data_IF_242354571645
#
_entry.id   IF_242354571645
#
_cell.length_a   1.000
_cell.length_b   1.000
_cell.length_c   1.000
_cell.angle_alpha   90.00
_cell.angle_beta   90.00
_cell.angle_gamma   90.00
#
_symmetry.space_group_name_H-M   'P 1'
#
loop_
_entity.id
_entity.type
_entity.pdbx_description
1 polymer ?
#
# COMPACT_ATOMS: atom_id res chain seq x y z
N UNK A 1 17.20 7.48 -2.95
CA UNK A 1 16.60 7.07 -1.93
C UNK A 1 15.34 7.93 -1.64
N UNK A 2 15.59 9.55 -1.73
CA UNK A 2 13.90 10.05 -2.20
C UNK A 2 12.99 9.75 -2.59
N UNK A 3 13.28 9.21 -4.00
CA UNK A 3 11.92 8.27 -4.79
C UNK A 3 11.20 7.16 -4.05
N UNK A 4 11.77 6.29 -3.59
CA UNK A 4 11.32 5.30 -2.72
C UNK A 4 10.23 5.75 -1.12
N UNK A 5 11.08 7.04 -1.17
CA UNK A 5 10.94 7.32 0.38
C UNK A 5 9.39 7.97 0.27
N UNK A 6 9.42 8.88 -1.19
CA UNK A 6 8.07 9.19 -1.68
C UNK A 6 6.73 8.50 -1.83
N UNK A 7 7.30 7.82 -2.75
CA UNK A 7 6.57 6.25 -3.31
C UNK A 7 5.43 5.54 -1.98
N UNK A 8 6.74 5.07 -0.72
CA UNK A 8 6.06 4.97 0.38
C UNK A 8 5.10 6.05 0.95
N UNK A 9 5.85 7.08 1.21
CA UNK A 9 4.70 8.19 1.66
C UNK A 9 2.82 8.12 0.81
N UNK A 10 3.06 8.05 -0.65
CA UNK A 10 2.13 8.65 -1.20
C UNK A 10 0.91 7.25 -1.79
N UNK A 11 1.94 5.85 -1.68
CA UNK A 11 1.30 5.02 -2.68
C UNK A 11 -0.25 5.05 -2.06
N UNK A 12 -1.03 5.26 -1.11
CA UNK A 12 -2.12 5.04 -0.80
C UNK A 12 -2.89 6.17 -0.10
N UNK A 13 -2.53 7.30 -1.05
CA UNK A 13 -3.27 8.64 -1.02
C UNK A 13 -4.75 8.26 -1.30
N UNK A 14 -5.26 7.51 -2.05
CA UNK A 14 -6.44 7.28 -2.45
C UNK A 14 -7.70 6.80 -1.29
N UNK A 15 -7.12 5.97 -0.50
CA UNK A 15 -8.05 6.04 0.95
C UNK A 15 -7.94 6.93 1.66
N UNK A 16 -7.46 7.51 1.98
CA UNK A 16 -7.29 9.07 2.73
C UNK A 16 -8.84 9.76 1.54
N UNK A 17 -8.42 9.93 0.31
CA UNK A 17 -10.03 10.36 -0.62
C UNK A 17 -11.31 10.34 -0.35
N UNK A 18 -10.82 8.23 -0.58
CA UNK A 18 -11.69 7.81 -0.36
C UNK A 18 -12.85 7.98 1.03
N UNK A 19 -12.29 8.03 2.31
CA UNK A 19 -12.63 7.85 3.39
C UNK A 19 -13.33 8.94 3.78
N UNK A 20 -12.69 10.20 2.88
CA UNK A 20 -13.30 11.55 3.24
C UNK A 20 -14.41 12.06 2.34
N UNK A 21 -14.36 11.80 1.48
CA UNK A 21 -15.82 11.99 0.43
C UNK A 21 -16.71 10.69 0.55
N UNK A 22 -16.25 9.21 0.92
CA UNK A 22 -17.31 8.20 1.03
C UNK A 22 -17.28 7.53 2.55
N UNK A 23 -17.80 8.28 3.23
CA UNK A 23 -17.60 7.95 4.81
C UNK A 23 -18.96 6.58 4.98
N UNK A 24 -19.95 6.80 4.55
CA UNK A 24 -20.87 6.00 5.05
C UNK A 24 -20.84 4.33 3.98
N UNK A 25 -20.16 4.70 2.88
CA UNK A 25 -19.97 3.85 2.03
C UNK A 25 -18.82 3.08 2.88
N UNK A 26 -17.49 3.61 2.92
CA UNK A 26 -16.64 2.81 4.12
C UNK A 26 -17.11 2.25 5.25
N UNK A 27 -18.27 2.61 5.88
CA UNK A 27 -18.80 2.03 6.78
C UNK A 27 -19.52 0.46 6.65
N UNK A 28 -20.37 0.80 5.15
CA UNK A 28 -20.74 -0.47 4.50
C UNK A 28 -19.61 -1.63 4.44
N UNK A 29 -18.33 -0.80 3.83
CA UNK A 29 -17.73 -1.92 3.19
C UNK A 29 -16.97 -2.84 4.01
N UNK A 30 -16.69 -2.33 5.05
CA UNK A 30 -16.39 -2.62 6.65
C UNK A 30 -16.91 -4.00 6.84
N UNK A 31 -18.17 -3.66 6.83
CA UNK A 31 -19.34 -4.63 7.43
C UNK A 31 -19.23 -6.16 6.90
N UNK A 32 -19.01 -5.42 5.32
CA UNK A 32 -19.39 -6.62 4.49
C UNK A 32 -17.65 -7.32 4.34
N UNK A 33 -16.31 -6.55 4.96
CA UNK A 33 -15.30 -7.21 4.97
C UNK A 33 -15.64 -8.25 6.08
N UNK A 34 -16.20 -8.51 7.14
CA UNK A 34 -16.18 -9.77 8.10
C UNK A 34 -16.81 -11.10 7.37
N UNK A 35 -17.66 -11.24 6.23
CA UNK A 35 -18.17 -11.68 5.56
C UNK A 35 -16.85 -12.65 4.70
N UNK A 36 -15.79 -12.02 4.47
CA UNK A 36 -14.51 -12.31 3.68
C UNK A 36 -14.65 -13.36 2.47
N UNK A 37 -15.78 -12.82 1.42
CA UNK A 37 -16.21 -13.72 0.70
C UNK A 37 -15.46 -13.16 -1.11
N UNK A 38 -14.80 -12.00 -0.71
CA UNK A 38 -14.13 -10.88 -2.51
C UNK A 38 -13.07 -10.52 -1.73
N UNK A 39 -12.36 -10.03 -2.50
CA UNK A 39 -10.67 -9.08 -2.27
C UNK A 39 -11.25 -7.83 -2.13
N UNK A 40 -10.38 -6.81 -1.13
CA UNK A 40 -10.84 -5.95 -0.85
C UNK A 40 -11.17 -5.33 -2.25
N UNK A 41 -9.82 -4.97 -3.24
CA UNK A 41 -10.42 -4.06 -4.59
C UNK A 41 -11.88 -4.32 -5.30
N UNK A 42 -12.39 -5.35 -4.81
CA UNK A 42 -13.76 -6.40 -5.79
C UNK A 42 -14.51 -5.46 -4.70
N UNK A 43 -15.02 -5.10 -3.48
CA UNK A 43 -15.49 -4.51 -2.75
C UNK A 43 -15.28 -2.68 -2.76
N UNK A 44 -14.14 -2.44 -2.86
CA UNK A 44 -14.06 -0.87 -3.25
C UNK A 44 -14.38 -1.28 -4.38
N UNK A 45 -14.92 -1.79 -5.88
CA UNK A 45 -15.32 -1.36 -7.20
C UNK A 45 -17.04 -1.33 -6.96
N UNK A 46 -17.33 -2.70 -6.11
CA UNK A 46 -18.59 -2.97 -5.98
C UNK A 46 -19.13 -1.34 -5.00
N UNK A 47 -18.44 -0.91 -4.04
CA UNK A 47 -19.20 0.39 -3.35
C UNK A 47 -18.89 1.69 -4.10
N UNK A 48 -17.51 1.98 -4.71
CA UNK A 48 -16.99 3.36 -5.05
C UNK A 48 -17.58 3.34 -6.58
N UNK A 49 -17.31 1.87 -7.61
CA UNK A 49 -17.16 2.13 -8.40
C UNK A 49 -15.43 1.79 -9.50
N UNK A 50 -14.47 2.05 -8.71
CA UNK A 50 -12.97 1.94 -8.37
C UNK A 50 -12.28 1.80 -6.89
N UNK A 51 -10.81 1.26 -7.41
CA UNK A 51 -10.49 0.57 -6.17
C UNK A 51 -9.34 2.11 -5.72
N UNK A 52 -8.74 2.07 -4.37
CA UNK A 52 -7.98 3.48 -4.05
C UNK A 52 -6.96 3.21 -4.83
N UNK A 53 -6.33 2.68 -5.83
CA UNK A 53 -5.41 2.35 -6.68
C UNK A 53 -5.95 3.50 -7.63
N UNK A 54 -6.35 2.98 -8.20
CA UNK A 54 -6.73 4.12 -9.17
C UNK A 54 -7.38 5.37 -9.03
N UNK A 55 -7.67 5.86 -7.76
CA UNK A 55 -7.82 6.86 -7.12
C UNK A 55 -6.45 7.79 -6.94
N UNK A 56 -5.40 7.09 -6.35
CA UNK A 56 -3.49 7.38 -6.02
C UNK A 56 -3.56 7.74 -7.58
N UNK A 57 -3.24 6.79 -8.43
CA UNK A 57 -3.51 7.09 -9.96
C UNK A 57 -3.77 8.46 -10.16
N UNK A 58 -4.99 8.59 -10.37
CA UNK A 58 -5.59 9.55 -10.99
C UNK A 58 -4.95 11.11 -10.47
N UNK A 59 -4.84 10.83 -8.99
CA UNK A 59 -4.44 12.43 -8.11
C UNK A 59 -2.81 12.63 -8.48
N UNK A 60 -2.27 11.48 -8.94
CA UNK A 60 -0.91 11.89 -8.68
C UNK A 60 -0.66 12.19 -9.83
N UNK A 61 -1.59 11.51 -11.34
CA UNK A 61 -1.47 12.17 -12.86
C UNK A 61 -1.91 13.77 -12.12
N UNK A 62 -3.20 13.79 -11.95
CA UNK A 62 -3.66 15.23 -12.21
C UNK A 62 -2.70 16.43 -11.19
N UNK A 63 -1.52 15.67 -10.25
CA UNK A 63 -0.79 17.01 -9.23
C UNK A 63 0.57 17.02 -10.27
N UNK A 64 0.92 16.09 -11.47
CA UNK A 64 1.59 16.19 -12.79
C UNK A 64 3.32 15.30 -11.96
N UNK A 65 2.73 14.39 -10.74
CA UNK A 65 4.29 13.39 -10.56
C UNK A 65 4.77 13.00 -11.51
N UNK A 66 5.90 12.49 -11.04
CA UNK A 66 6.72 11.74 -12.20
C UNK A 66 6.00 10.08 -11.62
N UNK A 67 6.26 9.42 -13.14
CA UNK A 67 5.35 8.34 -13.61
C UNK A 67 5.57 7.34 -12.79
N UNK A 68 6.60 7.38 -11.86
CA UNK A 68 7.49 6.29 -11.38
C UNK A 68 6.71 6.17 -10.15
N UNK A 69 6.15 7.12 -9.30
CA UNK A 69 5.30 7.46 -8.17
C UNK A 69 3.70 6.89 -8.61
N UNK A 70 3.42 7.45 -9.68
CA UNK A 70 2.27 7.24 -10.35
C UNK A 70 1.68 5.41 -10.48
N UNK A 71 2.61 4.87 -11.31
CA UNK A 71 2.58 3.17 -11.22
C UNK A 71 3.15 2.99 -10.21
N UNK A 72 3.81 2.71 -8.84
CA UNK A 72 3.68 2.82 -7.49
C UNK A 72 2.29 2.33 -7.15
N UNK A 73 1.43 3.98 -7.16
CA UNK A 73 0.37 4.13 -6.78
C UNK A 73 -0.64 2.89 -7.11
N UNK A 74 -0.30 2.52 -8.60
CA UNK A 74 -1.05 2.23 -9.76
C UNK A 74 -1.23 0.24 -8.97
N UNK A 75 0.24 -0.13 -9.32
CA UNK A 75 0.60 -1.52 -9.01
C UNK A 75 1.06 -1.84 -7.70
N UNK A 76 1.14 -1.18 -6.93
CA UNK A 76 1.90 -1.89 -5.39
C UNK A 76 0.70 -3.10 -5.08
N UNK A 77 -0.33 -3.09 -4.71
CA UNK A 77 -0.77 -4.27 -4.40
C UNK A 77 -0.34 -5.62 -5.25
N UNK A 78 -0.18 -5.58 -6.66
CA UNK A 78 -0.43 -6.64 -7.58
C UNK A 78 0.97 -6.24 -8.33
N UNK A 79 2.21 -6.21 -8.15
CA UNK A 79 3.60 -5.86 -8.57
C UNK A 79 3.84 -6.70 -9.77
N UNK A 80 3.53 -7.58 -10.04
CA UNK A 80 3.16 -8.59 -11.67
C UNK A 80 2.47 -7.65 -12.72
N UNK A 81 1.83 -6.80 -12.69
CA UNK A 81 1.40 -6.27 -13.59
C UNK A 81 2.21 -4.80 -14.05
N UNK A 82 3.37 -4.43 -12.95
CA UNK A 82 4.25 -3.67 -13.11
C UNK A 82 5.23 -4.16 -14.68
N UNK A 83 5.65 -3.63 -15.27
CA UNK A 83 6.35 -3.81 -15.96
C UNK A 83 8.00 -2.94 -16.73
N UNK A 84 7.99 -1.21 -16.58
CA UNK A 84 8.59 -0.21 -16.29
C UNK A 84 9.33 -0.33 -15.90
N UNK A 85 8.85 -0.16 -13.95
CA UNK A 85 9.33 0.50 -12.99
C UNK A 85 8.95 -0.74 -12.08
N UNK A 86 9.22 -1.99 -12.37
CA UNK A 86 9.11 -2.98 -11.42
C UNK A 86 10.13 -2.90 -10.17
N UNK A 87 11.57 -2.99 -9.89
CA UNK A 87 12.09 -2.92 -8.86
C UNK A 87 11.46 -1.57 -7.49
N UNK A 88 10.89 -0.77 -8.06
CA UNK A 88 10.64 0.33 -6.93
C UNK A 88 8.83 0.13 -6.85
N UNK A 89 8.74 -1.12 -7.61
CA UNK A 89 7.12 -1.00 -7.04
C UNK A 89 7.16 -2.27 -6.29
N UNK A 90 8.45 -2.80 -6.57
CA UNK A 90 8.41 -4.16 -5.62
C UNK A 90 8.84 -3.90 -4.12
N UNK A 91 9.85 -3.01 -4.28
CA UNK A 91 10.31 -2.08 -3.13
C UNK A 91 9.27 -1.97 -1.98
N UNK A 92 8.45 -1.19 -2.59
CA UNK A 92 6.69 -0.58 -1.82
C UNK A 92 5.91 -1.84 -1.93
N UNK A 93 5.71 -2.74 -2.39
CA UNK A 93 5.11 -4.14 -2.35
C UNK A 93 5.63 -4.79 -0.55
N UNK A 94 6.77 -5.34 -0.81
CA UNK A 94 7.25 -5.86 -0.12
C UNK A 94 7.50 -4.99 1.27
N UNK A 95 8.00 -3.68 1.31
CA UNK A 95 7.80 -2.70 2.87
C UNK A 95 6.07 -2.89 3.23
N UNK A 96 5.37 -2.71 2.08
CA UNK A 96 3.85 -2.50 3.11
C UNK A 96 3.66 -3.39 3.50
N UNK A 97 3.71 -4.74 2.76
CA UNK A 97 3.58 -6.27 3.36
C UNK A 97 4.02 -6.38 4.75
N UNK A 98 5.62 -5.77 4.66
CA UNK A 98 5.88 -5.80 6.10
C UNK A 98 5.70 -4.83 7.41
N UNK A 99 5.19 -3.53 6.98
CA UNK A 99 4.62 -3.25 7.64
C UNK A 99 3.10 -3.70 8.10
N UNK A 100 2.48 -3.50 7.02
CA UNK A 100 0.89 -4.32 7.75
C UNK A 100 0.88 -5.54 8.55
N UNK A 101 2.35 -5.92 8.47
CA UNK A 101 2.52 -7.65 9.08
C UNK A 101 2.78 -7.66 10.60
N UNK A 102 3.70 -5.99 10.66
CA UNK A 102 4.25 -6.00 12.00
C UNK A 102 3.22 -4.82 12.88
N UNK A 103 2.13 -4.86 12.30
CA UNK A 103 1.40 -4.00 12.99
C UNK A 103 0.85 -2.55 12.69
N UNK A 104 1.70 -1.97 11.78
CA UNK A 104 2.06 -0.79 11.71
C UNK A 104 0.98 -0.28 10.22
N UNK A 105 0.58 0.37 10.69
CA UNK A 105 -0.42 1.21 9.74
C UNK A 105 -1.36 0.62 8.92
N UNK A 106 -2.07 -0.63 9.85
CA UNK A 106 -3.07 -1.52 9.57
C UNK A 106 -4.60 -0.91 9.18
N UNK A 107 -5.16 -1.02 8.42
CA UNK A 107 -6.83 -0.44 7.88
C UNK A 107 -7.45 -1.63 8.15
N UNK A 108 -8.66 -1.28 7.27
CA UNK A 108 -9.50 -2.22 6.84
C UNK A 108 -9.53 -3.62 6.19
N UNK A 109 -8.47 -2.70 5.34
CA UNK A 109 -7.98 -4.12 4.17
C UNK A 109 -7.07 -5.31 4.94
N UNK A 110 -6.51 -4.91 6.33
CA UNK A 110 -5.91 -5.89 6.53
C UNK A 110 -4.67 -6.49 5.82
N UNK A 111 -4.69 -8.22 6.06
CA UNK A 111 -3.47 -8.78 5.52
C UNK A 111 -4.16 -9.22 4.06
N UNK A 112 -4.93 -8.58 3.44
CA UNK A 112 -5.88 -8.98 2.51
C UNK A 112 -4.71 -9.02 1.11
N UNK A 113 -2.94 -8.63 1.08
CA UNK A 113 -2.04 -8.51 0.06
C UNK A 113 -1.47 -9.18 0.13
N UNK A 114 -0.95 -10.76 0.35
CA UNK A 114 0.04 -11.49 0.57
C UNK A 114 1.49 -11.07 -0.26
N UNK A 115 2.47 -11.05 0.27
CA UNK A 115 4.00 -10.86 -0.28
C UNK A 115 4.21 -11.78 -1.93
N UNK A 116 4.50 -11.05 -2.60
CA UNK A 116 5.14 -11.48 -3.54
C UNK A 116 6.32 -12.00 -3.81
N UNK A 117 6.41 -13.10 -4.08
CA UNK A 117 7.68 -14.02 -4.51
C UNK A 117 8.46 -13.34 -5.40
N UNK A 118 8.04 -12.99 -6.32
CA UNK A 118 8.31 -12.34 -7.21
C UNK A 118 9.20 -11.04 -6.95
N UNK A 119 8.31 -10.29 -6.61
CA UNK A 119 8.62 -8.73 -5.98
C UNK A 119 9.99 -9.12 -5.20
N UNK A 120 10.10 -9.93 -4.29
CA UNK A 120 11.37 -10.50 -3.31
C UNK A 120 12.75 -11.10 -4.18
N UNK A 121 12.40 -11.80 -5.19
CA UNK A 121 13.40 -11.72 -6.28
C UNK A 121 13.76 -10.56 -7.08
N UNK A 122 13.15 -9.98 -7.26
CA UNK A 122 13.48 -8.69 -8.37
C UNK A 122 14.66 -7.46 -7.40
N UNK A 123 13.90 -7.34 -6.45
CA UNK A 123 14.74 -6.53 -5.15
C UNK A 123 15.91 -7.51 -4.31
N UNK A 124 15.93 -8.58 -4.85
CA UNK A 124 17.30 -9.48 -4.33
C UNK A 124 17.09 -9.53 -2.25
N UNK A 125 15.91 -9.67 -1.78
CA UNK A 125 15.86 -9.25 -0.40
C UNK A 125 15.35 -11.65 -0.17
N UNK A 126 15.63 -11.61 0.85
CA UNK A 126 15.57 -13.27 1.36
C UNK A 126 14.76 -13.01 2.59
N UNK A 127 13.85 -14.12 2.85
CA UNK A 127 13.12 -14.26 3.99
C UNK A 127 13.75 -13.95 5.13
N UNK A 128 15.03 -14.50 5.55
CA UNK A 128 15.82 -13.97 6.60
C UNK A 128 15.87 -12.69 6.76
N UNK A 129 15.88 -11.60 5.53
CA UNK A 129 15.55 -10.53 5.49
C UNK A 129 14.35 -9.67 5.66
N UNK A 130 13.34 -10.46 5.13
CA UNK A 130 12.02 -9.94 5.31
C UNK A 130 11.92 -10.35 7.13
N UNK A 131 12.09 -11.26 7.90
CA UNK A 131 12.16 -11.45 9.30
C UNK A 131 12.87 -10.28 10.06
N UNK A 132 14.08 -10.11 9.84
CA UNK A 132 14.75 -8.76 10.09
C UNK A 132 14.05 -7.49 10.02
N UNK A 133 13.69 -7.19 9.05
CA UNK A 133 13.10 -5.89 8.68
C UNK A 133 11.62 -5.69 9.55
N UNK A 134 11.08 -7.10 9.90
CA UNK A 134 9.82 -6.96 10.81
C UNK A 134 10.19 -6.67 11.36
N UNK A 135 11.26 -7.27 12.60
CA UNK A 135 11.91 -7.16 13.95
C UNK A 135 12.11 -5.92 14.73
N UNK A 136 12.96 -4.92 13.04
CA UNK A 136 13.21 -3.63 13.51
C UNK A 136 12.27 -2.61 13.36
N UNK A 137 11.38 -2.90 12.39
CA UNK A 137 10.23 -1.73 11.85
C UNK A 137 9.39 -1.31 13.46
N UNK A 138 9.19 -2.12 14.45
CA UNK A 138 8.19 -1.37 15.70
C UNK A 138 9.38 -0.16 16.37
N UNK A 139 10.36 -0.62 16.32
CA UNK A 139 11.57 0.75 16.97
C UNK A 139 11.83 1.63 16.08
N UNK A 140 11.78 1.51 14.83
CA UNK A 140 11.75 2.25 13.70
C UNK A 140 10.81 3.56 13.58
N UNK A 141 9.12 2.73 13.78
CA UNK A 141 8.29 3.17 14.15
C UNK A 141 8.16 4.20 15.07
N UNK A 142 8.62 3.66 16.25
CA UNK A 142 8.58 4.44 17.43
C UNK A 142 9.18 5.38 17.33
N UNK A 143 10.89 5.96 16.92
CA UNK A 143 11.17 6.71 16.78
C UNK A 143 10.76 8.09 15.63
N UNK A 144 9.78 7.23 15.01
CA UNK A 144 8.85 8.37 13.97
C UNK A 144 7.96 9.17 14.45
N UNK A 145 7.29 8.41 15.41
CA UNK A 145 6.55 8.95 16.10
C UNK A 145 6.56 9.96 16.87
N UNK A 146 7.87 10.11 17.74
CA UNK A 146 8.73 10.94 18.93
C UNK A 146 8.96 12.20 17.72
N UNK A 147 9.35 12.12 17.14
CA UNK A 147 9.63 13.35 15.56
C UNK A 147 8.81 13.65 15.36
N UNK A 148 7.28 13.14 14.82
CA UNK A 148 6.41 14.01 14.34
C UNK A 148 5.11 14.52 15.58
N UNK A 149 5.80 14.18 16.58
CA UNK A 149 4.89 14.94 17.91
C UNK A 149 5.88 15.79 18.85
N UNK A 150 7.33 16.33 18.14
CA UNK A 150 8.20 17.42 18.78
C UNK A 150 8.28 18.52 18.04
#
# INVERSE_FOLDING_TARGET
MDLAFTSGLLHNIGKVILADFFPAAIANLREELKTHSVSFEELERKHFGYSHEEVSEKLLEKWNFPKELIHVSRNYSQPENEKEFQELVSVVHVAHSISIAAGVGIDIAGLSTPISNKALQIIGITDSDVQMYYTVLPEIHKHIRELIQA
#
